data_IF_125626648838
#
_entry.id   IF_125626648838
#
_cell.length_a   1.000
_cell.length_b   1.000
_cell.length_c   1.000
_cell.angle_alpha   90.00
_cell.angle_beta   90.00
_cell.angle_gamma   90.00
#
_symmetry.space_group_name_H-M   'P 1'
#
loop_
_entity.id
_entity.type
_entity.pdbx_description
1 polymer ?
#
# COMPACT_ATOMS: atom_id res chain seq x y z
N UNK A 1 7.96 -11.21 35.24
CA UNK A 1 9.23 -10.90 34.80
C UNK A 1 9.19 -11.81 34.38
N UNK A 2 10.34 -11.88 33.25
CA UNK A 2 10.50 -12.55 32.45
C UNK A 2 11.65 -13.42 32.72
N UNK A 3 12.01 -15.31 32.38
CA UNK A 3 12.40 -15.76 33.16
C UNK A 3 13.90 -15.94 32.16
N UNK A 4 13.70 -15.85 31.03
CA UNK A 4 15.81 -14.87 30.44
C UNK A 4 16.12 -13.55 30.82
N UNK A 5 15.29 -12.83 31.25
CA UNK A 5 15.97 -11.65 32.10
C UNK A 5 17.06 -11.93 33.40
N UNK A 6 15.93 -12.93 34.20
CA UNK A 6 16.65 -13.27 35.08
C UNK A 6 18.19 -14.20 34.86
N UNK A 7 18.10 -15.25 33.74
CA UNK A 7 19.37 -15.83 33.50
C UNK A 7 20.44 -14.63 33.13
N UNK A 8 20.08 -13.80 32.49
CA UNK A 8 21.16 -12.93 31.88
C UNK A 8 21.79 -12.39 32.97
N UNK A 9 20.91 -11.75 34.48
CA UNK A 9 20.92 -11.53 35.58
C UNK A 9 21.84 -11.99 36.26
N UNK A 10 21.85 -13.27 36.44
CA UNK A 10 22.74 -13.87 36.98
C UNK A 10 24.10 -14.60 36.34
N UNK A 11 24.16 -14.42 35.01
CA UNK A 11 25.41 -14.65 34.57
C UNK A 11 26.50 -13.53 34.86
N UNK A 12 25.53 -12.04 34.48
CA UNK A 12 26.08 -11.00 34.75
C UNK A 12 26.94 -10.94 36.12
N UNK A 13 26.11 -11.52 36.90
CA UNK A 13 26.28 -11.18 38.86
C UNK A 13 27.75 -12.05 38.63
N UNK A 14 28.07 -13.58 38.46
CA UNK A 14 28.43 -14.55 38.20
C UNK A 14 29.89 -14.02 37.86
N UNK A 15 29.87 -13.40 36.57
CA UNK A 15 31.19 -12.91 35.61
C UNK A 15 31.83 -12.41 36.37
N UNK A 16 30.89 -10.80 37.05
CA UNK A 16 31.35 -9.56 38.19
C UNK A 16 32.63 -10.00 38.69
N UNK A 17 31.26 -11.22 40.06
CA UNK A 17 31.87 -11.98 41.07
C UNK A 17 33.58 -12.48 41.01
N UNK A 18 33.08 -13.61 40.11
CA UNK A 18 34.58 -13.86 39.17
C UNK A 18 35.90 -13.34 38.88
N UNK A 19 35.49 -12.20 38.36
CA UNK A 19 36.70 -11.40 38.34
C UNK A 19 37.25 -10.43 39.41
N UNK A 20 36.09 -10.21 40.12
CA UNK A 20 36.87 -9.70 42.10
C UNK A 20 37.49 -10.41 42.41
N UNK A 21 36.99 -11.56 42.71
CA UNK A 21 38.14 -12.73 43.49
C UNK A 21 39.65 -12.75 42.78
N UNK A 22 39.55 -13.14 41.03
CA UNK A 22 40.25 -13.21 40.56
C UNK A 22 41.34 -11.88 41.18
N UNK A 23 40.74 -10.51 40.92
CA UNK A 23 41.81 -9.77 41.29
C UNK A 23 42.23 -9.12 42.43
N UNK A 24 41.57 -9.97 43.45
CA UNK A 24 41.79 -9.31 44.96
C UNK A 24 42.89 -10.43 45.42
N UNK A 25 42.80 -11.92 44.72
CA UNK A 25 44.42 -13.08 44.87
C UNK A 25 45.49 -12.50 44.19
N UNK A 26 45.35 -11.58 42.69
CA UNK A 26 46.27 -11.14 42.47
C UNK A 26 46.94 -10.23 43.38
N UNK A 27 46.38 -9.16 44.06
CA UNK A 27 46.63 -8.21 44.80
C UNK A 27 47.58 -8.94 46.37
N UNK A 28 47.03 -9.98 46.69
CA UNK A 28 47.40 -10.51 47.42
C UNK A 28 48.95 -11.23 48.03
N UNK A 29 48.60 -12.04 46.65
CA UNK A 29 50.42 -12.38 45.97
C UNK A 29 51.50 -11.37 45.86
N UNK A 30 50.80 -10.51 44.95
CA UNK A 30 51.73 -9.41 44.39
C UNK A 30 51.96 -7.98 46.27
N UNK A 31 51.18 -8.46 47.16
CA UNK A 31 51.57 -7.92 48.08
C UNK A 31 52.67 -8.50 49.26
N UNK A 32 52.60 -9.81 49.04
CA UNK A 32 53.74 -10.79 49.84
C UNK A 32 55.26 -11.10 48.96
N UNK A 33 54.69 -11.47 47.24
CA UNK A 33 55.71 -11.11 46.94
C UNK A 33 57.07 -9.64 46.73
N UNK A 34 56.25 -8.74 46.89
CA UNK A 34 56.59 -7.25 46.60
C UNK A 34 57.59 -7.03 48.02
N UNK A 35 57.92 -7.83 48.73
CA UNK A 35 58.59 -7.62 49.99
C UNK A 35 60.40 -8.35 49.70
N UNK A 36 60.39 -9.11 48.92
CA UNK A 36 61.11 -10.24 48.51
C UNK A 36 62.17 -9.58 47.56
N UNK A 37 61.98 -9.21 46.33
CA UNK A 37 62.60 -8.73 45.07
C UNK A 37 61.76 -7.60 44.55
N UNK A 38 62.74 -6.29 45.07
CA UNK A 38 62.96 -4.68 44.34
C UNK A 38 62.49 -4.65 43.25
N UNK A 39 63.27 -5.57 42.65
CA UNK A 39 63.24 -4.93 40.40
C UNK A 39 61.60 -6.00 40.35
N UNK A 40 61.10 -6.24 40.97
CA UNK A 40 60.02 -6.60 40.21
C UNK A 40 58.75 -5.59 40.44
N UNK A 41 58.78 -4.93 41.59
CA UNK A 41 57.78 -4.16 42.16
C UNK A 41 58.22 -2.75 40.89
N UNK A 42 59.62 -2.52 40.90
CA UNK A 42 59.78 -1.38 39.78
C UNK A 42 59.27 -1.98 38.24
N UNK A 43 59.22 -2.94 38.03
CA UNK A 43 58.74 -3.54 36.42
C UNK A 43 57.82 -3.14 36.37
N UNK A 44 56.62 -3.32 37.35
CA UNK A 44 55.08 -3.69 37.76
C UNK A 44 54.53 -2.01 37.72
N UNK A 45 55.18 -1.17 38.44
CA UNK A 45 55.30 0.10 38.66
C UNK A 45 55.50 1.07 37.36
N UNK A 46 56.29 0.65 36.32
CA UNK A 46 56.72 1.11 35.24
C UNK A 46 55.61 0.46 34.19
N UNK A 47 55.35 -0.55 34.18
CA UNK A 47 54.08 -1.09 33.36
C UNK A 47 52.57 -0.56 33.63
N UNK A 48 52.51 -0.20 34.43
CA UNK A 48 51.31 0.05 35.40
C UNK A 48 51.09 1.62 34.90
N UNK A 49 52.45 2.38 34.97
CA UNK A 49 51.91 3.98 34.29
C UNK A 49 52.03 3.92 32.55
N UNK A 50 52.89 3.28 31.88
CA UNK A 50 52.82 2.98 30.51
C UNK A 50 51.15 2.55 30.51
N UNK A 51 50.42 1.74 31.40
CA UNK A 51 49.31 1.10 31.22
C UNK A 51 48.10 2.41 31.17
N UNK A 52 48.24 3.36 32.26
CA UNK A 52 47.62 4.47 32.11
C UNK A 52 47.72 5.34 31.75
N UNK A 53 49.11 5.81 30.76
CA UNK A 53 49.30 6.43 29.28
C UNK A 53 48.28 5.92 28.27
N UNK A 54 48.11 4.48 27.96
CA UNK A 54 47.65 4.60 26.74
C UNK A 54 46.37 4.25 27.31
N UNK A 55 45.71 3.78 28.12
CA UNK A 55 44.38 3.68 28.62
C UNK A 55 43.92 5.90 28.58
N UNK A 56 44.72 6.57 28.89
CA UNK A 56 44.42 7.77 28.58
C UNK A 56 44.20 7.93 27.06
N UNK A 57 44.92 7.58 26.19
CA UNK A 57 45.29 7.77 25.12
C UNK A 57 43.92 7.60 24.33
N UNK A 58 43.42 6.01 24.44
CA UNK A 58 42.39 6.11 24.07
C UNK A 58 41.22 6.18 24.70
N UNK A 59 41.00 6.80 26.12
CA UNK A 59 39.77 8.08 26.40
C UNK A 59 39.69 9.03 25.79
N UNK A 60 40.65 9.73 25.60
CA UNK A 60 40.82 10.94 24.58
C UNK A 60 40.32 10.69 22.87
N UNK A 61 41.11 9.34 22.35
CA UNK A 61 40.45 9.30 21.58
C UNK A 61 38.67 8.67 21.10
N UNK A 62 38.20 7.61 22.16
CA UNK A 62 36.76 7.84 22.42
C UNK A 62 35.61 9.07 22.64
N UNK A 63 36.30 9.83 23.14
CA UNK A 63 36.08 11.51 23.46
C UNK A 63 35.74 12.17 22.20
N UNK A 64 36.79 11.92 21.33
CA UNK A 64 36.69 12.96 20.12
C UNK A 64 35.62 12.15 19.37
N UNK A 65 35.65 10.80 19.13
CA UNK A 65 34.55 9.89 18.21
C UNK A 65 33.26 9.68 19.20
N UNK A 66 33.04 10.17 19.73
CA UNK A 66 31.58 10.33 20.77
C UNK A 66 30.88 11.70 20.68
N UNK A 67 32.50 12.62 20.38
CA UNK A 67 31.71 13.77 20.35
C UNK A 67 31.29 14.26 18.70
N UNK A 68 32.00 13.87 18.13
CA UNK A 68 31.59 13.64 16.62
C UNK A 68 30.18 13.13 16.57
N UNK A 69 29.71 12.16 17.01
CA UNK A 69 28.29 11.29 17.05
C UNK A 69 27.41 11.93 17.59
N UNK A 70 27.69 12.95 18.67
CA UNK A 70 26.99 13.62 19.39
C UNK A 70 26.05 14.58 18.91
N UNK A 71 27.04 15.12 18.43
CA UNK A 71 27.11 16.82 16.99
C UNK A 71 26.12 15.83 16.54
N UNK A 72 26.38 14.89 15.17
CA UNK A 72 25.31 14.73 14.21
C UNK A 72 24.19 13.72 14.83
N UNK A 73 24.08 13.21 15.84
CA UNK A 73 22.74 12.88 16.43
C UNK A 73 21.98 14.25 16.82
N UNK A 74 22.47 15.46 17.21
CA UNK A 74 21.80 16.73 17.63
C UNK A 74 21.45 17.34 16.47
N UNK A 75 22.01 17.32 15.48
CA UNK A 75 21.96 17.57 13.95
C UNK A 75 20.69 16.87 13.65
N UNK A 76 20.76 15.59 13.17
CA UNK A 76 19.44 14.77 13.16
C UNK A 76 18.59 15.41 13.91
N UNK A 77 17.92 15.55 15.32
CA UNK A 77 17.38 15.93 16.06
C UNK A 77 16.45 16.92 15.92
N UNK A 78 17.19 17.97 15.43
CA UNK A 78 17.18 19.28 15.06
C UNK A 78 16.27 19.17 13.71
N UNK A 79 16.68 18.40 12.53
CA UNK A 79 16.43 18.16 11.68
C UNK A 79 15.09 17.20 11.69
N UNK A 80 14.99 16.28 12.20
CA UNK A 80 13.35 15.96 12.42
C UNK A 80 12.58 16.83 13.06
N UNK A 81 12.83 17.71 14.05
CA UNK A 81 11.74 18.25 14.85
C UNK A 81 11.64 19.17 13.64
N UNK A 82 12.67 19.97 12.96
CA UNK A 82 11.70 21.12 11.96
C UNK A 82 10.86 20.25 10.83
N UNK A 83 11.25 19.29 10.58
CA UNK A 83 10.16 18.35 9.70
C UNK A 83 8.88 18.11 10.39
N UNK A 84 9.17 17.60 11.83
CA UNK A 84 7.25 17.83 12.32
C UNK A 84 6.90 18.69 12.54
N UNK A 85 7.37 20.03 12.85
CA UNK A 85 6.90 21.10 12.32
C UNK A 85 6.20 21.47 11.29
N UNK A 86 6.67 20.97 9.78
CA UNK A 86 6.12 21.20 9.09
C UNK A 86 5.01 20.58 9.19
N UNK A 87 5.25 19.35 9.13
CA UNK A 87 4.00 18.49 9.08
C UNK A 87 3.23 18.74 9.69
N UNK A 88 3.37 19.08 10.66
CA UNK A 88 2.24 19.90 12.08
C UNK A 88 1.46 20.86 11.17
N UNK A 89 2.15 21.94 10.86
CA UNK A 89 1.79 23.07 10.21
C UNK A 89 0.48 22.34 8.50
N UNK A 90 1.38 21.29 8.27
CA UNK A 90 0.45 20.63 7.02
C UNK A 90 -0.82 20.25 7.24
N UNK A 91 -0.99 19.33 8.73
CA UNK A 91 -1.95 18.57 8.94
C UNK A 91 -2.91 20.10 9.11
N UNK A 92 -2.44 21.11 10.09
CA UNK A 92 -3.45 22.12 10.79
C UNK A 92 -4.17 22.49 9.65
N UNK A 93 -3.33 23.12 8.35
CA UNK A 93 -4.05 23.22 6.75
C UNK A 93 -4.35 22.61 6.46
N UNK A 94 -4.42 20.77 6.41
CA UNK A 94 -5.27 20.32 5.68
C UNK A 94 -6.45 20.29 6.79
N UNK A 95 -6.56 19.98 8.65
CA UNK A 95 -7.85 20.06 8.83
C UNK A 95 -8.72 21.49 8.37
N UNK A 96 -7.94 22.72 8.50
CA UNK A 96 -8.83 23.93 8.10
C UNK A 96 -9.55 23.95 6.60
N UNK A 97 -8.95 23.54 5.37
CA UNK A 97 -9.33 22.69 4.66
C UNK A 97 -10.66 21.35 4.32
N UNK A 98 -10.34 20.76 4.76
CA UNK A 98 -11.51 19.85 5.50
C UNK A 98 -12.76 20.26 5.85
N UNK A 99 -12.43 21.15 7.62
CA UNK A 99 -13.52 21.92 8.04
C UNK A 99 -14.47 22.84 6.85
N UNK A 100 -13.53 23.52 5.94
CA UNK A 100 -14.49 24.28 4.84
C UNK A 100 -15.10 23.81 4.40
N UNK A 101 -14.69 23.04 3.69
CA UNK A 101 -15.11 21.79 2.42
C UNK A 101 -16.82 21.21 3.80
N UNK A 102 -16.43 20.87 4.68
CA UNK A 102 -17.80 19.91 5.71
C UNK A 102 -19.04 21.07 5.65
N UNK A 103 -18.05 22.21 6.07
CA UNK A 103 -19.16 23.63 5.75
C UNK A 103 -20.50 23.77 4.49
N UNK A 104 -19.28 23.51 3.42
CA UNK A 104 -20.11 23.73 2.28
C UNK A 104 -21.03 22.50 1.64
N UNK A 105 -21.02 21.39 2.67
CA UNK A 105 -21.91 20.24 1.93
C UNK A 105 -22.97 20.94 2.67
N UNK A 106 -23.93 21.45 3.65
CA UNK A 106 -25.36 21.86 3.87
C UNK A 106 -25.47 22.96 2.41
N UNK A 107 -24.97 23.54 1.55
CA UNK A 107 -25.33 24.32 0.87
C UNK A 107 -25.47 23.71 -0.45
N UNK A 108 -24.60 22.60 -0.79
CA UNK A 108 -24.73 21.74 -1.86
C UNK A 108 -26.20 20.92 -1.45
N UNK A 109 -26.00 20.52 -0.67
CA UNK A 109 -27.06 19.27 -0.30
C UNK A 109 -28.56 20.23 -0.89
N UNK A 110 -28.65 22.11 -0.09
CA UNK A 110 -29.78 22.51 -0.53
C UNK A 110 -30.13 23.09 -1.31
N UNK A 111 -28.95 23.13 -2.76
CA UNK A 111 -28.85 23.03 -4.16
C UNK A 111 -29.04 21.92 -4.86
N UNK A 112 -29.02 21.13 -4.25
CA UNK A 112 -29.29 19.49 -4.84
C UNK A 112 -30.60 19.23 -4.92
N UNK A 113 -31.46 19.70 -3.81
CA UNK A 113 -32.47 19.41 -3.01
C UNK A 113 -33.62 20.52 -3.96
N UNK A 114 -32.83 21.79 -4.10
CA UNK A 114 -33.77 22.87 -4.96
C UNK A 114 -33.92 21.98 -6.61
N UNK A 115 -32.76 21.63 -7.01
CA UNK A 115 -32.71 21.01 -8.07
C UNK A 115 -33.92 20.00 -8.57
N UNK A 116 -34.07 19.16 -7.62
CA UNK A 116 -34.74 17.48 -7.68
C UNK A 116 -36.19 18.37 -7.66
N UNK A 117 -36.50 19.52 -6.60
CA UNK A 117 -37.65 20.03 -6.44
C UNK A 117 -38.31 21.05 -7.14
N UNK A 118 -37.35 21.18 -8.36
CA UNK A 118 -37.39 22.06 -9.84
C UNK A 118 -37.72 21.00 -10.92
N UNK A 119 -37.23 19.76 -10.86
CA UNK A 119 -36.92 18.36 -11.68
C UNK A 119 -38.47 18.11 -11.72
N UNK A 120 -38.89 17.99 -10.08
CA UNK A 120 -40.12 17.09 -9.57
C UNK A 120 -41.47 18.36 -10.18
N UNK A 121 -41.01 19.42 -9.98
CA UNK A 121 -42.28 20.47 -10.88
C UNK A 121 -42.05 20.52 -12.56
N UNK A 122 -41.09 20.24 -12.79
CA UNK A 122 -40.63 20.10 -14.56
C UNK A 122 -41.75 18.64 -15.06
N UNK A 123 -41.84 17.74 -13.99
CA UNK A 123 -42.26 16.38 -14.28
C UNK A 123 -43.87 16.41 -14.10
N UNK A 124 -44.89 17.30 -12.82
CA UNK A 124 -45.44 17.57 -12.36
C UNK A 124 -46.18 18.65 -13.37
N UNK A 125 -45.54 19.44 -14.24
CA UNK A 125 -46.26 20.36 -15.38
C UNK A 125 -46.17 19.28 -16.72
N UNK A 126 -45.16 18.19 -16.84
CA UNK A 126 -45.52 17.51 -18.21
C UNK A 126 -47.30 16.60 -17.46
N UNK A 127 -47.79 17.32 -17.72
CA UNK A 127 -49.61 16.36 -17.49
C UNK A 127 -49.19 15.30 -18.00
N UNK A 128 -49.29 14.26 -17.35
CA UNK A 128 -49.24 12.56 -17.60
C UNK A 128 -51.20 12.72 -17.22
N UNK A 129 -51.74 13.09 -17.98
CA UNK A 129 -53.34 12.81 -17.95
C UNK A 129 -53.97 11.19 -19.10
N UNK A 130 -53.19 10.26 -18.32
CA UNK A 130 -53.66 9.18 -18.34
C UNK A 130 -55.15 8.57 -17.21
N UNK A 131 -56.29 8.34 -17.84
CA UNK A 131 -57.27 7.52 -16.93
C UNK A 131 -56.93 6.37 -17.35
N UNK A 132 -56.74 5.36 -16.49
CA UNK A 132 -56.85 3.74 -16.47
C UNK A 132 -55.45 3.51 -16.68
N UNK A 133 -55.00 2.95 -16.58
CA UNK A 133 -54.88 1.16 -16.34
C UNK A 133 -54.12 0.74 -14.93
N UNK A 134 -54.42 -0.55 -14.45
CA UNK A 134 -53.62 -1.15 -13.56
C UNK A 134 -52.18 -1.83 -13.62
N UNK A 135 -51.31 -1.04 -12.96
CA UNK A 135 -50.11 -2.49 -12.78
C UNK A 135 -49.39 -2.88 -13.89
N UNK A 136 -48.98 -1.98 -14.94
CA UNK A 136 -47.70 -2.73 -15.56
C UNK A 136 -46.28 -1.98 -15.43
N UNK A 137 -45.13 -2.94 -15.39
CA UNK A 137 -44.06 -3.13 -15.11
C UNK A 137 -43.56 -1.87 -15.55
N UNK A 138 -42.35 -1.30 -15.24
CA UNK A 138 -41.84 -0.51 -15.67
C UNK A 138 -40.97 -0.83 -16.56
N UNK A 139 -40.75 -0.83 -18.20
CA UNK A 139 -40.18 -0.88 -19.40
C UNK A 139 -38.72 -1.47 -19.13
N UNK A 140 -38.27 -2.51 -19.34
CA UNK A 140 -36.88 -2.65 -18.88
C UNK A 140 -35.82 -3.02 -20.08
N UNK A 141 -36.34 -1.41 -20.79
CA UNK A 141 -35.67 -1.36 -22.09
C UNK A 141 -34.58 -0.01 -21.91
N UNK A 142 -34.34 0.69 -20.86
CA UNK A 142 -33.31 1.57 -20.91
C UNK A 142 -31.67 1.21 -21.16
N UNK A 143 -31.71 1.44 -22.39
CA UNK A 143 -30.39 1.23 -23.14
C UNK A 143 -29.58 2.54 -22.30
N UNK A 144 -28.67 2.31 -21.92
CA UNK A 144 -27.32 3.43 -21.53
C UNK A 144 -27.19 3.87 -22.32
N UNK A 145 -26.58 5.25 -22.70
CA UNK A 145 -26.39 6.42 -23.79
C UNK A 145 -24.86 5.70 -24.04
N UNK A 146 -24.76 5.30 -25.56
CA UNK A 146 -23.53 5.16 -25.73
C UNK A 146 -21.85 6.44 -25.20
N UNK A 147 -22.86 7.63 -25.44
CA UNK A 147 -21.80 8.53 -25.20
C UNK A 147 -21.28 8.68 -23.76
N UNK A 148 -22.44 7.69 -22.78
CA UNK A 148 -21.59 7.69 -21.71
C UNK A 148 -20.82 6.63 -21.40
N UNK A 149 -20.74 5.40 -22.33
CA UNK A 149 -19.85 4.31 -22.22
C UNK A 149 -18.91 5.08 -22.37
N UNK A 150 -18.46 5.81 -23.67
CA UNK A 150 -17.40 6.25 -24.18
C UNK A 150 -16.75 7.05 -23.57
N UNK A 151 -17.47 7.92 -22.58
CA UNK A 151 -16.88 8.77 -21.35
C UNK A 151 -16.53 8.12 -20.34
N UNK A 152 -16.78 6.95 -20.12
CA UNK A 152 -16.37 5.85 -18.86
C UNK A 152 -15.20 5.42 -19.19
N UNK A 153 -15.00 4.58 -20.80
CA UNK A 153 -13.57 4.11 -21.44
C UNK A 153 -12.78 5.10 -21.85
N UNK A 154 -12.85 6.02 -21.94
CA UNK A 154 -11.83 7.22 -22.46
C UNK A 154 -11.69 8.04 -21.45
N UNK A 155 -11.80 7.97 -20.45
CA UNK A 155 -11.32 8.56 -19.00
C UNK A 155 -10.79 7.67 -17.97
N UNK A 156 -10.62 6.08 -18.61
CA UNK A 156 -9.84 4.95 -17.76
C UNK A 156 -8.53 5.49 -17.27
N UNK A 157 -7.94 5.44 -16.35
CA UNK A 157 -6.65 5.38 -16.28
C UNK A 157 -6.08 4.16 -16.58
N UNK A 158 -4.98 3.58 -16.78
CA UNK A 158 -3.86 2.84 -17.35
C UNK A 158 -4.45 0.86 -16.63
N UNK A 159 -4.60 1.12 -14.83
CA UNK A 159 -4.91 0.11 -14.00
C UNK A 159 -6.96 -0.16 -14.46
N UNK A 160 -7.81 1.23 -14.28
CA UNK A 160 -8.85 0.56 -14.61
C UNK A 160 -8.86 -0.23 -16.20
N UNK A 161 -8.20 0.45 -17.02
CA UNK A 161 -7.84 0.03 -18.64
C UNK A 161 -7.14 -1.42 -18.68
N UNK A 162 -7.01 -1.92 -17.71
CA UNK A 162 -6.43 -3.04 -17.78
C UNK A 162 -7.61 -4.00 -16.97
N UNK A 163 -8.13 -3.67 -16.01
CA UNK A 163 -9.39 -4.60 -15.59
C UNK A 163 -10.35 -4.85 -16.16
N UNK A 164 -10.29 -3.45 -17.68
CA UNK A 164 -11.62 -3.67 -17.84
C UNK A 164 -11.54 -4.37 -19.20
N UNK A 165 -9.79 -4.72 -19.79
CA UNK A 165 -9.60 -5.64 -20.57
C UNK A 165 -9.88 -7.14 -19.91
N UNK A 166 -9.07 -7.28 -18.88
CA UNK A 166 -9.12 -8.43 -17.91
C UNK A 166 -10.84 -8.94 -18.05
N UNK A 167 -12.32 -8.63 -18.18
CA UNK A 167 -13.02 -8.98 -18.23
C UNK A 167 -13.84 -9.04 -19.54
N UNK A 168 -13.10 -8.50 -20.54
CA UNK A 168 -13.50 -8.29 -21.64
C UNK A 168 -12.61 -9.74 -22.38
N UNK A 169 -11.32 -10.20 -22.00
CA UNK A 169 -10.84 -11.18 -22.28
C UNK A 169 -11.82 -12.27 -21.61
N UNK A 170 -12.35 -12.50 -20.60
CA UNK A 170 -12.96 -13.45 -19.90
C UNK A 170 -13.71 -13.50 -20.20
N UNK A 171 -15.09 -12.93 -20.79
CA UNK A 171 -16.22 -12.68 -21.84
C UNK A 171 -15.67 -13.56 -23.03
N UNK A 172 -14.67 -12.93 -23.52
CA UNK A 172 -14.29 -13.19 -25.29
C UNK A 172 -13.91 -14.88 -25.11
N UNK A 173 -13.17 -15.45 -23.95
CA UNK A 173 -12.80 -17.14 -23.81
C UNK A 173 -14.31 -17.68 -23.59
N UNK A 174 -15.25 -17.15 -22.80
CA UNK A 174 -16.34 -17.83 -22.56
C UNK A 174 -15.81 -18.64 -20.83
N UNK A 175 -14.78 -18.24 -20.53
CA UNK A 175 -14.47 -19.45 -19.64
C UNK A 175 -14.96 -19.55 -18.50
N UNK A 176 -15.10 -20.52 -17.29
CA UNK A 176 -16.01 -20.01 -15.65
C UNK A 176 -14.74 -19.80 -15.40
N UNK A 177 -14.33 -18.48 -14.44
CA UNK A 177 -13.31 -18.12 -13.27
C UNK A 177 -13.96 -17.74 -12.37
N UNK A 178 -13.04 -17.80 -11.18
CA UNK A 178 -13.14 -17.52 -9.94
C UNK A 178 -12.50 -16.24 -9.96
N UNK A 179 -13.96 -15.35 -9.90
CA UNK A 179 -13.19 -14.00 -10.02
C UNK A 179 -12.94 -13.56 -9.09
N UNK A 180 -12.92 -14.40 -7.72
CA UNK A 180 -12.62 -13.70 -6.05
C UNK A 180 -10.82 -13.95 -6.41
N UNK A 181 -10.49 -14.91 -6.37
CA UNK A 181 -9.42 -15.66 -6.78
C UNK A 181 -8.20 -14.39 -7.79
N UNK A 182 -8.87 -14.80 -9.09
CA UNK A 182 -8.29 -13.43 -10.53
C UNK A 182 -8.51 -12.33 -9.67
N UNK A 183 -9.33 -11.34 -8.68
CA UNK A 183 -9.08 -10.25 -8.17
C UNK A 183 -7.93 -10.16 -7.06
N UNK A 184 -8.10 -11.09 -6.19
CA UNK A 184 -7.57 -11.00 -4.86
C UNK A 184 -5.84 -11.69 -5.15
N UNK A 185 -5.83 -12.12 -6.41
CA UNK A 185 -4.22 -12.36 -6.81
C UNK A 185 -3.37 -11.22 -7.40
N UNK A 186 -3.84 -10.14 -6.76
CA UNK A 186 -3.09 -8.79 -7.16
C UNK A 186 -2.43 -8.46 -5.54
N UNK A 187 -1.39 -8.40 -5.72
CA UNK A 187 -0.14 -8.12 -4.21
C UNK A 187 -1.02 -6.77 -3.93
N UNK A 188 -2.00 -5.90 -4.72
CA UNK A 188 -2.29 -4.56 -4.49
C UNK A 188 -3.90 -4.62 -3.63
N UNK A 189 -4.32 -4.31 -2.88
CA UNK A 189 -5.60 -3.98 -1.68
C UNK A 189 -6.22 -3.13 -2.95
N UNK A 190 -5.52 -1.93 -3.49
CA UNK A 190 -6.15 -0.60 -3.78
C UNK A 190 -6.56 -1.36 -5.58
N UNK A 191 -6.06 -2.24 -6.01
CA UNK A 191 -5.92 -2.72 -7.36
C UNK A 191 -7.35 -3.85 -7.27
N UNK A 192 -7.20 -4.88 -5.92
CA UNK A 192 -8.67 -5.40 -5.97
C UNK A 192 -9.14 -4.74 -5.77
N UNK A 193 -9.83 -3.61 -4.48
CA UNK A 193 -10.80 -2.83 -4.31
C UNK A 193 -11.39 -1.96 -5.69
N UNK A 194 -10.28 -1.81 -6.43
CA UNK A 194 -10.48 -0.97 -8.33
C UNK A 194 -11.72 -2.12 -8.88
N UNK A 195 -11.32 -3.23 -8.68
CA UNK A 195 -12.09 -4.66 -9.75
C UNK A 195 -13.12 -4.90 -9.11
N UNK A 196 -13.10 -4.78 -8.03
CA UNK A 196 -14.49 -5.04 -7.16
C UNK A 196 -15.36 -3.78 -7.85
N UNK A 197 -14.86 -2.28 -7.73
CA UNK A 197 -15.79 -1.68 -8.01
C UNK A 197 -16.17 -1.01 -9.47
N UNK A 198 -15.28 -1.93 -10.24
CA UNK A 198 -15.50 -1.85 -11.55
C UNK A 198 -16.53 -3.23 -12.23
N UNK A 199 -16.20 -4.42 -11.57
CA UNK A 199 -16.93 -4.99 -11.75
C UNK A 199 -18.57 -4.77 -11.39
N UNK A 200 -18.69 -4.35 -10.03
CA UNK A 200 -20.21 -4.06 -9.66
C UNK A 200 -20.39 -2.62 -10.40
N UNK A 201 -19.81 -2.17 -11.04
CA UNK A 201 -20.69 -0.47 -11.93
C UNK A 201 -20.62 -1.24 -13.00
N UNK A 202 -19.99 -1.98 -13.84
CA UNK A 202 -19.99 -2.73 -15.25
C UNK A 202 -21.64 -3.55 -15.21
N UNK A 203 -21.83 -4.41 -14.32
CA UNK A 203 -23.05 -5.33 -13.78
C UNK A 203 -24.42 -4.02 -13.53
N UNK A 204 -24.26 -3.11 -12.63
CA UNK A 204 -25.29 -2.21 -12.36
C UNK A 204 -25.92 -1.24 -13.62
N UNK A 205 -24.85 -0.79 -14.54
CA UNK A 205 -25.09 -0.42 -15.68
C UNK A 205 -25.79 -1.74 -16.67
N UNK A 206 -25.91 -2.91 -16.51
CA UNK A 206 -26.01 -3.49 -17.53
C UNK A 206 -25.26 -3.88 -18.61
N UNK A 207 -23.97 -3.56 -18.47
CA UNK A 207 -23.09 -3.43 -19.21
C UNK A 207 -22.86 -4.82 -19.50
N UNK A 208 -22.53 -5.81 -18.57
CA UNK A 208 -22.16 -7.64 -18.74
C UNK A 208 -23.34 -7.89 -17.54
N UNK A 209 -23.90 -9.29 -18.57
CA UNK A 209 -24.62 -10.60 -17.60
C UNK A 209 -23.71 -11.27 -17.40
N UNK A 210 -23.75 -11.98 -15.92
CA UNK A 210 -23.41 -13.07 -15.33
C UNK A 210 -24.30 -14.24 -15.12
N UNK A 211 -23.37 -15.52 -14.74
CA UNK A 211 -24.01 -16.60 -14.44
C UNK A 211 -23.14 -17.58 -13.51
N UNK A 212 -24.02 -17.75 -12.03
CA UNK A 212 -22.97 -18.32 -11.31
C UNK A 212 -23.24 -19.60 -11.62
N UNK A 213 -21.74 -20.63 -11.48
CA UNK A 213 -21.62 -22.09 -11.15
C UNK A 213 -21.24 -22.19 -10.00
N UNK A 214 -21.73 -23.16 -9.87
CA UNK A 214 -21.01 -23.86 -8.67
C UNK A 214 -20.15 -25.32 -8.96
N UNK A 215 -18.71 -25.36 -8.76
CA UNK A 215 -18.41 -26.73 -8.61
C UNK A 215 -18.81 -27.53 -7.98
N UNK A 216 -18.52 -29.50 -7.64
CA UNK A 216 -18.55 -29.87 -6.89
C UNK A 216 -17.97 -29.94 -5.62
N UNK A 217 -16.94 -28.86 -5.90
CA UNK A 217 -16.21 -28.82 -4.83
C UNK A 217 -16.54 -27.07 -3.63
N UNK A 218 -17.97 -27.25 -4.08
CA UNK A 218 -18.98 -25.95 -3.51
C UNK A 218 -17.83 -24.52 -4.18
N UNK A 219 -17.29 -24.63 -4.79
CA UNK A 219 -16.48 -23.39 -5.32
C UNK A 219 -17.31 -22.67 -5.91
N UNK A 220 -17.21 -21.34 -6.20
CA UNK A 220 -17.96 -20.57 -6.63
C UNK A 220 -17.37 -19.82 -7.96
N UNK A 221 -17.70 -20.52 -8.68
CA UNK A 221 -17.67 -19.86 -10.59
C UNK A 221 -18.18 -18.69 -11.01
N UNK A 222 -17.87 -17.76 -11.54
CA UNK A 222 -18.36 -16.67 -13.25
C UNK A 222 -18.15 -16.94 -13.77
N UNK A 223 -19.78 -17.17 -14.68
CA UNK A 223 -19.14 -17.19 -16.32
C UNK A 223 -19.89 -15.36 -16.62
N UNK A 224 -19.27 -14.61 -17.52
CA UNK A 224 -19.55 -13.71 -18.24
C UNK A 224 -20.30 -14.01 -19.74
N UNK A 225 -21.34 -13.62 -19.41
CA UNK A 225 -22.41 -14.51 -20.74
C UNK A 225 -22.84 -13.47 -21.45
N UNK A 226 -23.10 -12.02 -21.17
CA UNK A 226 -23.38 -11.15 -22.49
C UNK A 226 -22.34 -9.86 -21.72
N UNK A 227 -21.90 -9.38 -23.06
CA UNK A 227 -21.26 -8.08 -22.87
C UNK A 227 -22.01 -6.87 -23.70
N UNK A 228 -21.98 -5.45 -23.62
CA UNK A 228 -22.03 -4.81 -24.64
C UNK A 228 -21.42 -4.50 -25.90
N UNK A 229 -21.79 -4.84 -26.72
CA UNK A 229 -20.51 -4.18 -27.74
C UNK A 229 -20.09 -3.42 -27.93
N UNK A 230 -20.51 -2.18 -27.76
CA UNK A 230 -19.99 -0.62 -27.65
C UNK A 230 -18.71 -0.60 -27.07
N UNK A 231 -19.05 -1.22 -25.39
CA UNK A 231 -17.74 -1.34 -24.67
C UNK A 231 -17.11 -2.54 -24.57
N UNK A 232 -17.19 -3.22 -25.40
CA UNK A 232 -15.76 -3.89 -25.64
C UNK A 232 -15.37 -3.52 -26.57
N UNK A 233 -15.93 -3.22 -27.94
CA UNK A 233 -15.01 -2.27 -29.03
C UNK A 233 -14.33 -1.67 -28.52
N UNK A 234 -14.66 -0.81 -27.75
CA UNK A 234 -14.38 0.64 -26.84
C UNK A 234 -13.22 0.53 -26.29
N UNK A 235 -13.05 -0.61 -25.27
CA UNK A 235 -12.12 -1.27 -24.42
C UNK A 235 -10.64 -1.99 -25.03
N UNK A 236 -11.36 -2.59 -26.40
CA UNK A 236 -10.41 -3.14 -27.37
C UNK A 236 -9.59 -2.10 -27.85
N UNK A 237 -9.94 -0.77 -28.56
CA UNK A 237 -9.53 -0.14 -28.95
C UNK A 237 -8.58 0.86 -28.27
N UNK A 238 -9.23 1.27 -27.25
CA UNK A 238 -8.59 2.05 -26.32
C UNK A 238 -7.40 1.55 -25.70
N UNK A 239 -7.49 0.33 -25.40
CA UNK A 239 -6.38 -0.47 -25.00
C UNK A 239 -5.10 -0.28 -26.14
N UNK A 240 -5.64 -1.31 -27.67
CA UNK A 240 -4.37 -1.13 -27.67
C UNK A 240 -4.02 0.23 -28.47
N UNK A 241 -4.83 1.51 -28.60
CA UNK A 241 -4.25 2.69 -28.75
C UNK A 241 -3.26 3.09 -27.69
N UNK A 242 -3.59 2.65 -26.45
CA UNK A 242 -3.04 3.26 -25.32
C UNK A 242 -1.44 2.61 -24.99
N UNK A 243 -1.30 1.07 -25.60
CA UNK A 243 0.15 0.32 -25.49
C UNK A 243 0.39 -0.18 -26.84
N UNK A 244 0.33 0.13 -27.93
CA UNK A 244 0.59 0.02 -29.13
C UNK A 244 1.47 1.06 -29.31
N UNK A 245 1.60 2.33 -28.92
CA UNK A 245 3.01 3.11 -29.14
C UNK A 245 4.10 2.64 -28.59
N UNK A 246 5.37 2.64 -28.82
CA UNK A 246 6.41 2.72 -28.69
C UNK A 246 6.72 3.52 -28.19
N UNK A 247 6.66 3.96 -26.76
CA UNK A 247 7.32 5.15 -26.11
C UNK A 247 8.58 4.84 -25.49
N UNK A 248 9.70 5.37 -25.94
CA UNK A 248 10.70 5.51 -25.37
C UNK A 248 10.83 5.58 -23.98
N UNK A 249 12.10 4.58 -23.47
CA UNK A 249 11.74 4.00 -22.27
C UNK A 249 11.81 5.10 -21.13
N UNK A 250 11.75 6.68 -21.40
CA UNK A 250 12.49 7.15 -20.21
C UNK A 250 11.17 7.57 -19.19
N UNK A 251 9.89 7.27 -19.18
CA UNK A 251 9.09 7.52 -18.15
C UNK A 251 9.14 6.45 -17.10
N UNK A 252 10.06 6.80 -15.81
CA UNK A 252 10.00 5.84 -14.79
C UNK A 252 8.67 6.40 -13.70
N UNK A 253 7.75 6.62 -14.38
CA UNK A 253 6.31 6.84 -13.40
C UNK A 253 6.54 5.00 -13.70
N UNK A 254 5.81 3.88 -12.98
CA UNK A 254 5.79 2.47 -12.42
C UNK A 254 4.65 3.07 -11.79
N UNK A 255 3.26 3.46 -12.08
CA UNK A 255 2.19 3.54 -12.22
C UNK A 255 1.80 1.74 -11.61
N UNK A 256 1.57 1.33 -10.53
CA UNK A 256 2.02 0.15 -9.72
C UNK A 256 0.39 -0.80 -10.38
N UNK A 257 0.32 -1.39 -11.35
CA UNK A 257 -1.07 -2.26 -11.88
C UNK A 257 -1.20 -2.92 -11.47
N UNK A 258 -0.50 -3.19 -10.08
CA UNK A 258 -1.04 -4.16 -9.29
C UNK A 258 -0.97 -6.43 -10.09
N UNK A 259 -0.54 -6.35 -11.62
CA UNK A 259 -0.78 -7.13 -12.23
C UNK A 259 0.74 -7.61 -12.79
N UNK A 260 1.59 -6.65 -12.41
CA UNK A 260 2.71 -7.36 -12.82
C UNK A 260 3.13 -6.73 -14.27
N UNK A 261 2.12 -6.25 -15.41
CA UNK A 261 1.97 -6.49 -16.83
C UNK A 261 3.03 -5.64 -17.44
N UNK A 262 3.45 -6.21 -18.62
CA UNK A 262 4.54 -5.86 -19.61
C UNK A 262 3.76 -4.61 -19.94
N UNK A 263 5.22 -3.60 -20.61
CA UNK A 263 4.26 -2.24 -21.26
C UNK A 263 4.65 -2.16 -22.40
N UNK A 264 4.59 -3.32 -23.18
CA UNK A 264 3.91 -3.69 -24.40
C UNK A 264 2.82 -4.30 -25.00
N UNK A 265 2.01 -3.78 -25.48
CA UNK A 265 0.38 -4.27 -25.79
C UNK A 265 0.15 -5.93 -25.60
N UNK A 266 1.10 -6.68 -26.49
CA UNK A 266 1.47 -8.21 -26.60
C UNK A 266 1.81 -8.71 -25.27
N UNK A 267 2.44 -8.36 -24.80
CA UNK A 267 2.90 -8.79 -23.78
C UNK A 267 1.42 -8.48 -22.43
N UNK A 268 1.15 -7.93 -22.37
CA UNK A 268 -0.16 -7.39 -21.62
C UNK A 268 -1.03 -8.73 -21.98
N UNK A 269 -1.55 -8.48 -23.09
CA UNK A 269 -2.40 -9.55 -23.56
C UNK A 269 -2.29 -10.88 -23.46
N UNK A 270 -0.79 -11.60 -23.78
CA UNK A 270 -0.55 -12.44 -23.23
C UNK A 270 -0.48 -12.47 -21.69
N UNK A 271 -0.33 -11.70 -20.33
CA UNK A 271 0.18 -11.92 -19.40
C UNK A 271 -1.71 -12.03 -18.81
N UNK A 272 -1.99 -11.56 -19.23
CA UNK A 272 -3.44 -11.23 -19.07
C UNK A 272 -4.51 -12.76 -19.23
N UNK A 273 -4.14 -13.19 -20.54
CA UNK A 273 -4.86 -14.59 -20.45
C UNK A 273 -4.12 -15.40 -19.77
N UNK A 274 -2.64 -15.67 -19.13
CA UNK A 274 -2.05 -16.62 -18.56
C UNK A 274 -2.62 -16.30 -16.59
N UNK A 275 -3.40 -15.29 -16.54
CA UNK A 275 -3.84 -15.03 -15.45
C UNK A 275 -5.40 -15.61 -15.56
N UNK A 276 -6.01 -15.27 -16.42
CA UNK A 276 -7.44 -16.22 -17.01
C UNK A 276 -7.33 -17.54 -16.92
N UNK A 277 -6.40 -18.12 -17.53
CA UNK A 277 -5.96 -19.90 -17.58
C UNK A 277 -5.50 -20.04 -15.90
N UNK A 278 -4.94 -19.57 -15.05
CA UNK A 278 -4.34 -19.84 -13.46
C UNK A 278 -6.04 -20.14 -13.21
N UNK A 279 -7.19 -18.85 -13.53
CA UNK A 279 -8.42 -19.27 -12.35
C UNK A 279 -9.37 -19.97 -13.05
N UNK A 280 -9.25 -20.38 -14.77
CA UNK A 280 -10.41 -20.76 -15.24
C UNK A 280 -10.57 -22.06 -14.97
N UNK A 281 -11.82 -22.62 -14.86
CA UNK A 281 -11.81 -23.95 -15.32
C UNK A 281 -12.47 -24.62 -16.28
#
# INVERSE_FOLDING_TARGET
MNNQELKRKIFRLHRNYSISILVAIIVILLSIHATDAPKLYENISFASTMSSLILSIIAIIYALQTSGTLASSLNKIQKISTRLNKTSIKIEKSNINLSKKIDLIPSEFAFLKEKIDNSHKVLENLNFNDKNDKDESIDSNYELPETLIEAYVERANRSLLDILMLFTLVHKKKSNVKINDMIFSSDSDLITGLAIGVLQTIISLKLIKYKKTTSKDNEVYIKLVEMNESLKDLVERKYAETYSTDRDEDTEDKEDTGFNLPLDYDGRIRKLNEIIHEYSL
#
